data_IF_197135199081
#
_entry.id   IF_197135199081
#
_cell.length_a   1.000
_cell.length_b   1.000
_cell.length_c   1.000
_cell.angle_alpha   90.00
_cell.angle_beta   90.00
_cell.angle_gamma   90.00
#
_symmetry.space_group_name_H-M   'P 1'
#
loop_
_entity.id
_entity.type
_entity.pdbx_description
1 polymer ?
#
# COMPACT_ATOMS: atom_id res chain seq x y z
N UNK A 1 -17.77 -5.97 6.76
CA UNK A 1 -17.53 -4.98 5.77
C UNK A 1 -16.91 -4.03 6.81
N UNK A 2 -15.89 -2.98 6.54
CA UNK A 2 -15.81 -1.71 7.56
C UNK A 2 -16.67 -0.42 7.36
N UNK A 3 -16.42 0.48 7.94
CA UNK A 3 -17.40 1.93 7.95
C UNK A 3 -16.50 2.41 6.63
N UNK A 4 -17.21 2.99 6.08
CA UNK A 4 -16.87 3.69 4.27
C UNK A 4 -16.45 5.64 5.14
N UNK A 5 -15.25 5.84 4.68
CA UNK A 5 -14.84 6.28 5.10
C UNK A 5 -15.22 7.73 4.18
N UNK A 6 -15.94 7.74 3.03
CA UNK A 6 -16.55 8.49 1.37
C UNK A 6 -16.93 7.50 0.87
N UNK A 7 -18.13 7.99 0.24
CA UNK A 7 -18.74 6.67 -0.26
C UNK A 7 -19.39 8.03 -1.40
N UNK A 8 -19.21 7.84 -2.86
CA UNK A 8 -20.00 8.25 -4.05
C UNK A 8 -21.23 8.08 -4.17
N UNK A 9 -22.48 9.45 -4.48
CA UNK A 9 -23.11 8.96 -4.80
C UNK A 9 -23.80 8.16 -5.45
N UNK A 10 -22.93 7.52 -6.67
CA UNK A 10 -23.35 6.48 -7.29
C UNK A 10 -23.49 5.29 -6.95
N UNK A 11 -22.78 5.25 -5.83
CA UNK A 11 -22.07 4.10 -5.11
C UNK A 11 -21.22 3.06 -5.50
N UNK A 12 -20.45 3.93 -6.92
CA UNK A 12 -19.51 3.34 -7.55
C UNK A 12 -18.21 3.13 -6.97
N UNK A 13 -18.07 4.09 -6.51
CA UNK A 13 -16.61 4.79 -5.56
C UNK A 13 -16.81 4.65 -3.95
N UNK A 14 -15.72 3.85 -3.20
CA UNK A 14 -15.51 4.07 -1.65
C UNK A 14 -14.43 3.81 -1.35
N UNK A 15 -14.34 5.29 -0.78
CA UNK A 15 -12.70 4.99 0.35
C UNK A 15 -12.67 4.63 1.75
N UNK A 16 -12.13 3.98 2.00
CA UNK A 16 -11.43 3.73 3.47
C UNK A 16 -10.73 3.59 4.07
N UNK A 17 -10.29 3.94 5.23
CA UNK A 17 -9.14 4.41 5.84
C UNK A 17 -8.87 3.20 6.86
N UNK A 18 -7.52 2.95 6.97
CA UNK A 18 -6.98 2.20 7.63
C UNK A 18 -6.01 1.40 7.71
N UNK A 19 -5.47 0.02 8.28
CA UNK A 19 -4.22 -0.47 7.91
C UNK A 19 -5.14 -1.68 6.68
N UNK A 20 -4.40 -1.89 5.57
CA UNK A 20 -4.65 -2.17 4.16
C UNK A 20 -4.66 -3.80 4.52
N UNK A 21 -4.03 -4.25 5.36
CA UNK A 21 -4.32 -5.80 5.49
C UNK A 21 -5.19 -6.16 6.31
N UNK A 22 -5.71 -5.14 7.38
CA UNK A 22 -6.91 -5.55 8.43
C UNK A 22 -8.32 -5.28 7.65
N UNK A 23 -8.04 -4.12 6.32
CA UNK A 23 -9.08 -3.91 5.84
C UNK A 23 -9.03 -4.90 4.90
N UNK A 24 -8.52 -5.58 4.18
CA UNK A 24 -8.64 -6.50 2.91
C UNK A 24 -9.11 -8.01 3.63
N UNK A 25 -8.64 -8.03 5.02
CA UNK A 25 -8.94 -9.13 5.52
C UNK A 25 -10.48 -9.05 5.99
N UNK A 26 -11.03 -8.00 6.07
CA UNK A 26 -12.54 -7.76 6.51
C UNK A 26 -13.43 -8.03 4.93
N UNK A 27 -13.22 -7.75 3.93
CA UNK A 27 -13.56 -8.01 2.72
C UNK A 27 -13.80 -9.50 2.77
N UNK A 28 -15.23 -9.87 1.99
CA UNK A 28 -15.87 -11.35 1.76
C UNK A 28 -15.84 -11.93 0.47
N UNK A 29 -15.51 -10.80 -0.09
CA UNK A 29 -15.41 -10.87 -1.87
C UNK A 29 -14.20 -10.72 -2.23
N UNK A 30 -13.96 -11.49 -3.54
CA UNK A 30 -12.46 -11.00 -4.38
C UNK A 30 -12.94 -9.83 -5.19
N UNK A 31 -11.67 -9.57 -5.80
CA UNK A 31 -11.53 -8.68 -6.74
C UNK A 31 -11.28 -8.59 -8.21
N UNK A 32 -11.50 -8.02 -8.93
CA UNK A 32 -11.25 -8.13 -10.27
C UNK A 32 -9.30 -7.61 -10.95
N UNK A 33 -9.24 -6.56 -10.22
CA UNK A 33 -7.84 -5.68 -9.73
C UNK A 33 -7.79 -5.34 -9.09
N UNK A 34 -6.19 -5.14 -8.40
CA UNK A 34 -6.02 -4.25 -7.59
C UNK A 34 -4.58 -3.95 -8.08
N UNK A 35 -4.46 -2.74 -7.95
CA UNK A 35 -3.72 -1.49 -7.66
C UNK A 35 -3.14 -0.80 -6.65
N UNK A 36 -1.60 -1.69 -5.96
CA UNK A 36 -1.46 -1.54 -5.01
C UNK A 36 0.10 -0.28 -4.99
N UNK A 37 0.14 0.58 -4.10
CA UNK A 37 1.24 1.53 -3.96
C UNK A 37 1.65 1.35 -2.22
N UNK A 38 2.32 0.43 -2.19
CA UNK A 38 3.30 0.48 -1.25
C UNK A 38 4.11 1.47 -0.45
N UNK A 39 4.37 1.63 0.70
CA UNK A 39 5.92 1.88 1.16
C UNK A 39 7.21 1.39 0.63
N UNK A 40 7.91 2.59 -0.18
CA UNK A 40 9.07 2.04 -0.43
C UNK A 40 10.49 2.21 -0.19
N UNK A 41 9.92 2.20 1.33
CA UNK A 41 11.07 2.45 2.43
C UNK A 41 12.25 3.08 1.74
N UNK A 42 11.67 4.66 1.84
CA UNK A 42 12.71 5.52 1.17
C UNK A 42 12.82 6.70 2.26
N UNK A 43 12.26 6.17 3.65
CA UNK A 43 12.04 7.57 5.24
C UNK A 43 13.05 6.61 6.48
N UNK A 44 14.70 7.27 5.35
CA UNK A 44 14.86 6.37 6.62
C UNK A 44 16.47 7.04 6.66
N UNK A 45 15.99 8.35 7.10
CA UNK A 45 16.92 9.59 7.29
C UNK A 45 17.80 10.52 6.34
N UNK A 46 17.84 9.59 4.91
CA UNK A 46 18.07 10.41 3.76
C UNK A 46 17.81 11.50 3.79
N UNK A 47 18.57 12.19 2.69
CA UNK A 47 18.15 13.76 1.74
C UNK A 47 17.92 13.57 0.56
N UNK A 48 17.19 14.49 -0.21
CA UNK A 48 17.40 14.76 -1.61
C UNK A 48 17.51 15.95 -2.06
N UNK A 49 17.73 16.94 -2.96
CA UNK A 49 17.82 17.68 -3.83
C UNK A 49 16.46 18.12 -4.22
N UNK A 50 15.69 19.44 -4.26
CA UNK A 50 15.01 19.65 -4.62
C UNK A 50 14.99 21.02 -5.11
N UNK A 51 14.90 21.93 -6.32
CA UNK A 51 15.45 22.78 -7.01
C UNK A 51 16.65 23.52 -5.85
N UNK A 52 17.50 22.60 -6.17
CA UNK A 52 18.80 23.05 -5.27
C UNK A 52 18.67 23.23 -4.10
N UNK A 53 17.88 22.83 -3.43
CA UNK A 53 17.63 22.71 -1.81
C UNK A 53 17.36 21.57 -1.33
N UNK A 54 18.29 21.29 -0.27
CA UNK A 54 18.36 19.45 0.18
C UNK A 54 17.10 19.53 1.02
N UNK A 55 16.45 18.59 0.75
CA UNK A 55 14.95 18.13 1.75
C UNK A 55 15.08 16.89 1.94
N UNK A 56 14.23 16.99 3.38
CA UNK A 56 14.47 15.59 3.64
C UNK A 56 13.61 14.43 2.83
N UNK A 57 13.78 13.05 2.74
CA UNK A 57 12.95 11.96 1.85
C UNK A 57 12.26 11.42 2.92
N UNK A 58 12.09 11.81 3.75
CA UNK A 58 11.10 11.05 5.42
C UNK A 58 9.74 11.28 4.93
N UNK A 59 8.94 10.23 4.42
CA UNK A 59 7.39 10.23 4.34
C UNK A 59 6.90 9.98 5.82
N UNK A 60 7.48 9.61 6.94
CA UNK A 60 6.92 9.16 8.56
C UNK A 60 7.35 7.81 8.04
N UNK A 61 6.83 7.46 9.67
CA UNK A 61 7.39 5.86 10.15
C UNK A 61 6.51 4.31 9.46
N UNK A 62 5.68 4.96 8.50
CA UNK A 62 5.33 3.77 7.43
C UNK A 62 6.24 3.61 6.43
N UNK A 63 7.13 4.49 5.76
CA UNK A 63 7.77 4.29 4.44
C UNK A 63 8.99 3.97 4.97
N UNK A 64 9.28 3.65 6.69
CA UNK A 64 10.64 3.86 6.99
C UNK A 64 11.12 2.25 6.84
N UNK A 65 12.46 1.82 6.38
CA UNK A 65 12.81 0.55 6.45
C UNK A 65 13.15 0.49 7.76
N UNK A 66 13.11 -1.21 7.85
CA UNK A 66 13.32 -1.68 9.25
C UNK A 66 14.50 -2.85 9.24
N UNK A 67 15.25 -2.66 8.01
CA UNK A 67 16.24 -3.98 7.50
C UNK A 67 15.53 -4.85 6.60
N UNK A 68 16.22 -5.70 5.97
CA UNK A 68 16.19 -6.09 4.71
C UNK A 68 14.65 -7.51 5.31
N UNK A 69 15.07 -8.15 6.34
CA UNK A 69 14.16 -9.23 6.80
C UNK A 69 12.83 -8.64 7.31
N UNK A 70 12.95 -7.71 8.19
CA UNK A 70 11.20 -6.75 8.12
C UNK A 70 10.59 -6.15 6.96
N UNK A 71 11.57 -5.58 6.14
CA UNK A 71 10.67 -5.65 4.81
C UNK A 71 10.27 -6.07 4.08
N UNK A 72 11.00 -7.66 3.64
CA UNK A 72 10.32 -9.11 3.39
C UNK A 72 9.26 -9.47 3.71
N UNK A 73 9.44 -9.50 5.05
CA UNK A 73 8.29 -10.06 6.09
C UNK A 73 7.03 -8.97 5.40
N UNK A 74 6.73 -7.89 5.68
CA UNK A 74 5.80 -6.84 5.47
C UNK A 74 5.47 -6.96 4.02
N UNK A 75 6.52 -7.08 3.24
CA UNK A 75 6.02 -7.07 1.66
C UNK A 75 5.32 -8.55 1.41
N UNK A 76 5.60 -9.59 1.86
CA UNK A 76 5.28 -10.78 1.28
C UNK A 76 3.79 -11.10 2.56
N UNK A 77 3.75 -10.31 3.26
CA UNK A 77 2.42 -9.89 4.38
C UNK A 77 1.04 -9.42 3.58
N UNK A 78 1.51 -8.44 2.80
CA UNK A 78 0.37 -7.63 2.34
C UNK A 78 0.67 -8.44 0.57
N UNK A 79 1.06 -8.73 0.02
CA UNK A 79 0.88 -9.42 -1.43
C UNK A 79 0.13 -10.31 -0.93
N UNK A 80 0.24 -11.25 -0.10
CA UNK A 80 -0.25 -12.61 0.60
C UNK A 80 -2.01 -12.19 0.73
N UNK A 81 -1.92 -11.17 1.36
CA UNK A 81 -3.13 -10.56 1.47
C UNK A 81 -4.07 -10.28 0.71
N UNK A 82 -2.92 -9.73 -1.03
CA UNK A 82 -3.67 -9.08 -2.34
C UNK A 82 -4.22 -10.61 -3.23
N UNK A 83 -3.66 -11.26 -3.24
CA UNK A 83 -3.54 -12.50 -3.65
C UNK A 83 -4.91 -13.11 -3.45
N UNK A 84 -4.68 -13.42 -2.04
CA UNK A 84 -6.03 -13.69 -1.31
C UNK A 84 -7.72 -13.56 -1.51
N UNK A 85 -7.25 -12.00 -2.20
CA UNK A 85 -8.86 -11.05 -2.57
C UNK A 85 -8.60 -10.58 -3.97
N UNK A 86 -7.69 -11.70 -4.74
CA UNK A 86 -7.96 -11.48 -6.11
C UNK A 86 -9.16 -12.77 -6.51
N UNK A 87 -9.44 -12.73 -7.65
CA UNK A 87 -10.63 -13.57 -8.52
C UNK A 87 -9.38 -14.38 -9.20
N UNK A 88 -9.43 -15.75 -9.70
CA UNK A 88 -8.77 -16.48 -10.46
C UNK A 88 -7.90 -16.15 -11.71
N UNK A 89 -8.83 -14.94 -12.30
CA UNK A 89 -8.17 -14.41 -13.79
C UNK A 89 -8.18 -12.76 -13.26
N UNK A 90 -7.89 -12.34 -12.00
CA UNK A 90 -7.38 -11.31 -11.47
C UNK A 90 -6.06 -10.94 -11.20
N UNK A 91 -5.56 -9.62 -12.04
CA UNK A 91 -4.44 -8.86 -12.02
C UNK A 91 -4.11 -7.90 -10.97
N UNK A 92 -2.73 -7.88 -10.55
CA UNK A 92 -2.50 -6.95 -9.44
C UNK A 92 -1.24 -5.70 -10.29
N UNK A 93 -1.23 -4.94 -9.64
CA UNK A 93 -0.73 -4.19 -10.69
C UNK A 93 0.06 -3.01 -8.74
N UNK A 94 1.72 -3.08 -9.09
CA UNK A 94 2.05 -2.70 -8.18
C UNK A 94 3.04 -1.68 -8.68
N UNK A 95 3.19 -0.50 -7.53
CA UNK A 95 4.38 0.64 -7.92
C UNK A 95 5.12 0.44 -7.31
N UNK A 96 6.20 0.93 -7.99
CA UNK A 96 7.68 0.59 -7.14
C UNK A 96 8.77 1.71 -7.54
N UNK A 97 10.05 1.65 -7.15
CA UNK A 97 11.50 2.08 -7.27
C UNK A 97 11.99 0.07 -7.97
N UNK A 98 13.18 1.35 -8.46
CA UNK A 98 14.02 0.17 -8.90
C UNK A 98 15.72 -0.06 -8.51
N UNK A 99 15.28 0.20 -7.16
CA UNK A 99 16.23 -0.10 -6.04
C UNK A 99 15.93 -0.41 -5.03
#
# INVERSE_FOLDING_TARGET
MPTAYYKSQNKNFTLLQGDCIELLNSFDFKFDMIFADPPYHLSNGGISIQSGVPVSVNKGNWDKSRGFEEDYKFDKTWLTACREHLKSDGTIWVSGTYH
#
